data_IF_508113024598
#
_entry.id   IF_508113024598
#
_cell.length_a   1.000
_cell.length_b   1.000
_cell.length_c   1.000
_cell.angle_alpha   90.00
_cell.angle_beta   90.00
_cell.angle_gamma   90.00
#
_symmetry.space_group_name_H-M   'P 1'
#
loop_
_entity.id
_entity.type
_entity.pdbx_description
1 polymer ?
#
# COMPACT_ATOMS: atom_id res chain seq x y z
N UNK A 1 6.62 -13.46 -6.31
CA UNK A 1 7.55 -12.02 -6.19
C UNK A 1 7.13 -11.59 -4.41
N UNK A 2 8.02 -11.06 -3.46
CA UNK A 2 7.36 -10.45 -2.32
C UNK A 2 7.37 -8.78 -3.10
N UNK A 3 6.60 -8.05 -1.65
CA UNK A 3 5.94 -7.18 -1.74
C UNK A 3 7.26 -5.91 -1.60
N UNK A 4 8.55 -6.43 -1.17
CA UNK A 4 9.97 -5.56 -1.11
C UNK A 4 10.54 -5.20 -2.43
N UNK A 5 10.11 -6.28 -3.66
CA UNK A 5 10.49 -6.25 -4.66
C UNK A 5 9.88 -5.18 -5.78
N UNK A 6 8.67 -4.53 -4.59
CA UNK A 6 8.40 -3.41 -5.77
C UNK A 6 9.26 -2.31 -5.94
N UNK A 7 9.89 -2.30 -4.76
CA UNK A 7 10.62 -0.90 -4.75
C UNK A 7 11.10 -0.55 -3.05
N UNK A 8 11.17 0.48 -2.84
CA UNK A 8 11.87 1.22 -1.64
C UNK A 8 10.47 1.58 -0.63
N UNK A 9 10.90 0.57 0.31
CA UNK A 9 10.22 1.41 1.53
C UNK A 9 10.34 2.12 2.11
N UNK A 10 9.48 3.67 1.96
CA UNK A 10 9.33 4.95 2.60
C UNK A 10 8.61 5.28 3.74
N UNK A 11 7.31 4.53 4.42
CA UNK A 11 7.08 5.00 5.36
C UNK A 11 6.26 3.68 6.05
N UNK A 12 6.59 3.28 7.36
CA UNK A 12 5.66 2.28 7.69
C UNK A 12 5.04 2.43 8.87
N UNK A 13 4.18 1.97 9.55
CA UNK A 13 3.12 2.41 10.71
C UNK A 13 2.65 1.00 11.29
N UNK A 14 0.92 1.46 12.01
CA UNK A 14 0.35 0.25 12.03
C UNK A 14 -1.22 0.35 11.96
N UNK A 15 -2.00 -0.50 12.31
CA UNK A 15 -3.35 -0.23 12.41
C UNK A 15 -3.34 -1.53 13.48
N UNK A 16 -4.48 -1.45 13.83
CA UNK A 16 -5.96 -2.27 14.34
C UNK A 16 -6.62 -2.91 13.75
N UNK A 17 -6.90 -3.95 13.25
CA UNK A 17 -7.61 -5.44 12.69
C UNK A 17 -9.00 -4.89 13.21
N UNK A 18 -9.75 -5.20 13.27
CA UNK A 18 -11.30 -4.72 13.89
C UNK A 18 -11.02 -4.51 15.53
N UNK A 19 -10.08 -3.35 15.90
CA UNK A 19 -10.19 -2.38 16.76
C UNK A 19 -9.88 -3.19 17.52
N UNK A 20 -8.91 -4.43 17.46
CA UNK A 20 -7.78 -5.34 18.24
C UNK A 20 -6.59 -6.06 18.10
N UNK A 21 -6.40 -6.32 17.06
CA UNK A 21 -5.23 -7.24 16.35
C UNK A 21 -4.32 -5.87 15.52
N UNK A 22 -3.09 -5.72 16.54
CA UNK A 22 -2.10 -4.69 16.10
C UNK A 22 -1.55 -5.58 14.43
N UNK A 23 -2.11 -4.78 13.15
CA UNK A 23 -1.05 -5.26 11.91
C UNK A 23 -0.18 -4.14 11.67
N UNK A 24 0.77 -4.46 10.81
CA UNK A 24 1.42 -3.64 10.37
C UNK A 24 1.01 -3.09 8.67
N UNK A 25 1.94 -1.78 8.60
CA UNK A 25 1.42 -1.25 7.37
C UNK A 25 2.79 -0.36 6.77
N UNK A 26 2.61 -0.45 5.45
CA UNK A 26 3.82 0.43 4.74
C UNK A 26 3.04 1.05 3.33
N UNK A 27 4.07 1.93 2.69
CA UNK A 27 4.38 2.66 1.94
C UNK A 27 5.07 2.03 0.96
N UNK A 28 5.55 2.27 -0.05
CA UNK A 28 6.64 1.38 -1.03
C UNK A 28 6.42 2.22 -2.62
N UNK A 29 7.49 3.13 -2.31
CA UNK A 29 7.94 4.11 -3.72
C UNK A 29 8.68 2.95 -4.79
N UNK A 30 7.65 2.86 -6.06
CA UNK A 30 8.03 2.02 -7.08
C UNK A 30 8.08 2.94 -8.12
N UNK A 31 9.00 2.49 -9.47
CA UNK A 31 9.06 3.41 -10.45
C UNK A 31 8.24 3.13 -11.31
N UNK A 32 7.74 1.77 -11.06
CA UNK A 32 6.30 1.49 -12.11
C UNK A 32 5.19 1.57 -11.63
N UNK A 33 3.85 2.10 -12.53
CA UNK A 33 2.38 2.16 -11.73
C UNK A 33 2.29 0.71 -12.96
N UNK A 34 1.60 -0.58 -12.10
CA UNK A 34 1.33 -1.60 -12.74
C UNK A 34 -0.31 -1.29 -12.93
N UNK A 35 0.06 -1.86 -14.44
CA UNK A 35 -1.42 -2.01 -14.94
C UNK A 35 -2.40 -2.99 -14.60
N UNK A 36 -3.48 -3.01 -15.15
CA UNK A 36 -4.56 -4.32 -14.73
C UNK A 36 -4.34 -5.62 -15.19
N UNK A 37 -3.64 -5.58 -16.34
CA UNK A 37 -3.76 -6.66 -17.21
C UNK A 37 -5.22 -7.19 -18.35
N UNK A 38 -5.83 -6.58 -17.73
CA UNK A 38 -7.51 -7.10 -18.18
C UNK A 38 -7.51 -6.05 -19.68
N UNK A 39 -7.64 -7.10 -20.82
CA UNK A 39 -7.65 -6.84 -22.66
C UNK A 39 -9.09 -6.13 -22.63
N UNK A 40 -10.03 -5.57 -21.98
CA UNK A 40 -10.94 -5.16 -22.63
C UNK A 40 -10.78 -3.39 -21.25
N UNK A 41 -9.76 -2.97 -20.65
CA UNK A 41 -9.07 -2.03 -20.18
C UNK A 41 -8.36 -1.38 -21.54
N UNK A 42 -8.32 0.11 -21.54
CA UNK A 42 -7.64 0.79 -22.77
C UNK A 42 -6.53 0.43 -22.30
N UNK A 43 -5.57 0.56 -23.22
CA UNK A 43 -3.67 0.45 -22.66
C UNK A 43 -3.34 1.23 -21.66
N UNK A 44 -3.66 2.77 -21.82
CA UNK A 44 -3.08 2.90 -20.46
C UNK A 44 -3.40 2.46 -18.70
N UNK A 45 -4.88 1.87 -19.18
CA UNK A 45 -4.97 1.04 -17.39
C UNK A 45 -4.47 -0.31 -17.69
N UNK A 46 -4.48 -1.21 -18.54
CA UNK A 46 -4.36 -2.30 -18.32
C UNK A 46 -2.20 -2.47 -18.71
N UNK A 47 -2.11 -1.82 -19.43
CA UNK A 47 -0.33 -1.71 -19.27
C UNK A 47 0.54 -1.19 -18.26
N UNK A 48 1.56 -1.75 -17.92
CA UNK A 48 2.55 -1.29 -16.87
C UNK A 48 3.36 -0.18 -17.55
N UNK A 49 2.64 0.85 -17.04
CA UNK A 49 3.92 2.58 -16.97
C UNK A 49 4.78 3.18 -16.19
N UNK A 50 5.52 3.27 -16.96
CA UNK A 50 6.79 4.54 -15.93
C UNK A 50 6.53 5.13 -15.34
N UNK A 51 6.12 5.29 -14.09
CA UNK A 51 5.43 6.36 -13.24
C UNK A 51 5.62 5.95 -11.74
N UNK A 52 6.32 7.01 -11.23
CA UNK A 52 6.65 6.82 -9.78
C UNK A 52 5.46 6.74 -8.86
N UNK A 53 5.12 5.65 -8.34
CA UNK A 53 4.14 5.34 -7.94
C UNK A 53 3.94 4.94 -6.54
N UNK A 54 3.06 5.23 -5.33
CA UNK A 54 3.52 5.13 -3.83
C UNK A 54 2.30 3.80 -3.55
N UNK A 55 2.60 2.74 -3.02
CA UNK A 55 1.68 1.57 -2.98
C UNK A 55 1.62 1.43 -1.71
N UNK A 56 0.33 1.23 -0.99
CA UNK A 56 -0.23 0.84 0.00
C UNK A 56 0.00 -0.25 0.49
N UNK A 57 0.63 -1.14 1.96
CA UNK A 57 1.29 -2.52 1.71
C UNK A 57 0.17 -2.90 3.44
N UNK A 58 -0.84 -3.59 3.73
CA UNK A 58 -1.33 -4.08 4.75
C UNK A 58 -1.07 -5.57 5.12
N UNK A 59 -0.32 -5.19 6.62
CA UNK A 59 0.06 -7.01 6.83
C UNK A 59 -0.97 -7.27 7.36
N UNK A 60 -0.49 -8.92 7.64
CA UNK A 60 -1.49 -9.62 8.32
C UNK A 60 -1.80 -10.27 9.35
N UNK A 61 -3.42 -9.97 9.82
CA UNK A 61 -3.60 -9.60 11.32
C UNK A 61 -3.12 -11.22 12.05
N UNK A 62 -2.60 -12.30 11.50
CA UNK A 62 -2.24 -13.37 11.57
C UNK A 62 -1.03 -13.82 12.10
N UNK A 63 -0.07 -13.26 10.85
CA UNK A 63 1.31 -13.26 11.02
C UNK A 63 1.98 -11.86 10.59
N UNK A 64 2.58 -11.16 12.04
CA UNK A 64 3.57 -10.00 12.06
C UNK A 64 4.38 -10.34 10.79
N UNK A 65 4.52 -9.17 9.91
CA UNK A 65 5.49 -9.14 9.28
C UNK A 65 5.88 -9.42 7.55
N UNK A 66 4.36 -9.86 7.64
CA UNK A 66 3.66 -10.75 6.48
C UNK A 66 2.58 -9.91 5.92
N UNK A 67 2.96 -9.32 4.65
CA UNK A 67 2.01 -8.01 3.68
C UNK A 67 1.05 -9.09 2.64
N UNK A 68 -0.33 -9.22 3.13
CA UNK A 68 -0.95 -10.18 2.72
C UNK A 68 -2.32 -9.09 1.86
N UNK A 69 -1.92 -7.80 1.93
CA UNK A 69 -3.01 -7.24 0.91
C UNK A 69 -2.71 -5.64 0.63
N UNK A 70 -3.37 -5.24 -0.49
CA UNK A 70 -2.91 -3.69 -1.15
C UNK A 70 -3.93 -2.76 -0.41
N UNK A 71 -3.69 -1.41 -0.77
CA UNK A 71 -4.38 -0.27 -0.70
C UNK A 71 -4.12 0.53 -1.70
N UNK A 72 -3.79 0.03 -2.52
CA UNK A 72 -3.63 0.84 -3.70
C UNK A 72 -2.15 1.23 -4.28
N UNK A 73 -2.24 1.97 -5.47
CA UNK A 73 -1.10 3.25 -5.81
C UNK A 73 -1.08 4.29 -6.05
N UNK A 74 -0.70 5.62 -5.67
CA UNK A 74 -0.77 6.99 -5.35
C UNK A 74 0.01 7.69 -5.95
N UNK A 75 0.01 8.93 -6.51
CA UNK A 75 1.11 9.51 -7.44
C UNK A 75 2.29 10.29 -6.57
N UNK A 76 1.97 10.55 -4.74
CA UNK A 76 2.81 10.74 -4.20
C UNK A 76 2.60 10.34 -2.55
N UNK A 77 3.54 10.46 -1.69
CA UNK A 77 3.30 9.87 -0.68
C UNK A 77 2.40 10.54 0.03
N UNK A 78 2.18 12.01 0.20
CA UNK A 78 0.99 12.16 0.89
C UNK A 78 -0.01 11.73 0.56
N UNK A 79 -0.64 11.43 -0.54
CA UNK A 79 -1.63 10.66 -1.68
C UNK A 79 -1.89 9.43 -0.37
N UNK A 80 -0.87 8.64 -0.74
CA UNK A 80 -0.74 7.50 -0.17
C UNK A 80 -1.39 7.47 1.55
N UNK A 81 -0.73 8.47 2.39
CA UNK A 81 -0.94 8.06 3.61
C UNK A 81 -2.45 8.73 4.18
N UNK A 82 -2.76 10.02 3.22
CA UNK A 82 -4.44 10.39 3.46
C UNK A 82 -5.00 9.07 2.68
N UNK A 83 -4.76 8.29 1.71
CA UNK A 83 -6.10 7.30 1.60
C UNK A 83 -5.68 6.30 2.76
N UNK A 84 -4.80 5.96 2.87
CA UNK A 84 -4.82 5.03 4.09
C UNK A 84 -5.46 5.57 5.48
N UNK A 85 -4.91 6.67 5.51
CA UNK A 85 -6.13 7.31 7.24
C UNK A 85 -7.66 7.36 6.66
N UNK A 86 -8.16 7.78 5.65
CA UNK A 86 -9.48 7.25 4.89
C UNK A 86 -10.08 6.13 4.74
N UNK A 87 -9.19 5.11 5.03
CA UNK A 87 -9.55 3.85 4.52
C UNK A 87 -10.53 3.12 5.92
N UNK A 88 -12.14 2.78 5.61
CA UNK A 88 -12.53 2.16 6.64
C UNK A 88 -12.31 1.39 7.50
N UNK A 89 -12.66 1.15 8.77
CA UNK A 89 -11.94 0.06 9.64
C UNK A 89 -10.40 0.20 9.70
N UNK A 90 -9.59 1.32 9.23
CA UNK A 90 -7.64 0.97 9.18
C UNK A 90 -7.75 2.37 9.54
N UNK A 91 -7.90 3.39 8.87
CA UNK A 91 -7.83 4.36 9.43
C UNK A 91 -7.97 5.49 10.75
N UNK A 92 -8.63 4.94 11.13
CA UNK A 92 -8.97 5.69 12.90
C UNK A 92 -7.82 5.14 13.71
N UNK A 93 -7.48 4.02 13.16
CA UNK A 93 -6.13 3.15 14.29
C UNK A 93 -5.12 3.45 13.68
N UNK A 94 -4.55 3.85 12.60
CA UNK A 94 -3.08 4.21 12.23
C UNK A 94 -2.04 4.87 12.84
N UNK A 95 -1.19 4.29 13.09
CA UNK A 95 -0.06 5.08 13.49
C UNK A 95 1.15 5.12 12.61
N UNK A 96 1.84 6.09 12.06
CA UNK A 96 2.51 6.49 11.47
C UNK A 96 4.05 6.20 12.40
N UNK A 97 5.07 5.36 11.92
CA UNK A 97 6.21 5.83 12.80
C UNK A 97 6.96 7.02 12.51
N UNK A 98 7.75 7.19 13.93
CA UNK A 98 8.84 8.29 13.55
C UNK A 98 10.03 7.95 13.08
N UNK A 99 10.83 8.49 12.02
CA UNK A 99 11.45 7.89 11.30
C UNK A 99 12.97 8.87 11.62
#
# INVERSE_FOLDING_TARGET
MTFEEWGEVVRTGTFLYDGAVTCDLRIVRSPIRYGSGDGEDPPEFANDQELETFYIQYGSATERGRFNAGGGGHGTLRDAMAATEAAPGIGPTVQWDDD
#
